data_IF_690011813218
#
_entry.id   IF_690011813218
#
_cell.length_a   1.000
_cell.length_b   1.000
_cell.length_c   1.000
_cell.angle_alpha   90.00
_cell.angle_beta   90.00
_cell.angle_gamma   90.00
#
_symmetry.space_group_name_H-M   'P 1'
#
loop_
_entity.id
_entity.type
_entity.pdbx_description
1 polymer ?
#
# COMPACT_ATOMS: atom_id res chain seq x y z
N UNK A 1 -41.94 24.33 -4.44
CA UNK A 1 -40.59 25.03 -3.85
C UNK A 1 -39.89 23.92 -3.83
N UNK A 2 -40.20 22.47 -3.01
CA UNK A 2 -39.49 21.88 -2.76
C UNK A 2 -38.87 21.35 -3.79
N UNK A 3 -39.47 20.97 -5.05
CA UNK A 3 -38.86 20.19 -6.64
C UNK A 3 -37.52 20.52 -7.01
N UNK A 4 -37.11 21.80 -7.12
CA UNK A 4 -36.22 22.49 -7.60
C UNK A 4 -34.85 22.54 -6.23
N UNK A 5 -34.94 22.65 -5.30
CA UNK A 5 -34.14 22.46 -3.80
C UNK A 5 -33.47 21.15 -4.62
N UNK A 6 -34.21 20.09 -4.61
CA UNK A 6 -33.81 18.19 -4.41
C UNK A 6 -33.01 18.07 -5.85
N UNK A 7 -33.09 19.16 -7.05
CA UNK A 7 -32.51 19.03 -8.07
C UNK A 7 -31.28 19.61 -8.08
N UNK A 8 -30.92 20.65 -7.82
CA UNK A 8 -29.93 20.95 -7.31
C UNK A 8 -28.85 20.04 -6.49
N UNK A 9 -29.42 19.75 -5.33
CA UNK A 9 -28.62 18.67 -4.83
C UNK A 9 -27.87 17.20 -5.39
N UNK A 10 -28.81 17.05 -6.16
CA UNK A 10 -28.61 15.95 -7.08
C UNK A 10 -27.26 16.31 -7.80
N UNK A 11 -27.24 17.47 -8.75
CA UNK A 11 -26.38 17.90 -9.56
C UNK A 11 -25.37 17.87 -8.72
N UNK A 12 -25.01 18.54 -7.20
CA UNK A 12 -24.11 19.01 -6.78
C UNK A 12 -23.30 17.59 -6.14
N UNK A 13 -24.12 17.02 -6.02
CA UNK A 13 -23.47 15.38 -5.50
C UNK A 13 -22.82 14.28 -6.67
N UNK A 14 -23.27 14.71 -8.30
CA UNK A 14 -22.92 14.27 -9.42
C UNK A 14 -21.66 14.86 -9.34
N UNK A 15 -21.76 16.00 -9.17
CA UNK A 15 -20.62 17.14 -9.85
C UNK A 15 -19.49 16.57 -8.82
N UNK A 16 -19.59 16.53 -7.24
CA UNK A 16 -18.89 16.31 -6.47
C UNK A 16 -18.27 14.88 -6.58
N UNK A 17 -19.47 13.91 -7.04
CA UNK A 17 -18.27 12.18 -7.07
C UNK A 17 -17.63 12.49 -8.70
N UNK A 18 -17.83 13.57 -9.74
CA UNK A 18 -17.15 13.51 -10.68
C UNK A 18 -15.81 14.22 -10.56
N UNK A 19 -15.61 15.05 -9.87
CA UNK A 19 -14.56 15.53 -9.19
C UNK A 19 -13.41 14.37 -8.66
N UNK A 20 -14.29 13.97 -7.68
CA UNK A 20 -13.68 13.09 -7.11
C UNK A 20 -12.88 11.80 -7.50
N UNK A 21 -13.80 11.02 -8.43
CA UNK A 21 -14.01 10.13 -9.75
C UNK A 21 -12.67 10.75 -10.38
N UNK A 22 -12.23 11.77 -10.90
CA UNK A 22 -11.28 12.59 -11.77
C UNK A 22 -10.10 12.87 -11.21
N UNK A 23 -10.25 13.00 -9.85
CA UNK A 23 -9.27 13.29 -8.89
C UNK A 23 -8.45 11.70 -8.52
N UNK A 24 -8.80 10.62 -8.64
CA UNK A 24 -8.86 9.05 -8.57
C UNK A 24 -8.54 8.60 -10.11
N UNK A 25 -8.56 9.06 -11.20
CA UNK A 25 -8.57 8.78 -12.00
C UNK A 25 -7.41 9.17 -13.02
N UNK A 26 -6.67 10.50 -12.40
CA UNK A 26 -6.00 11.15 -12.73
C UNK A 26 -4.68 11.21 -12.39
N UNK A 27 -4.51 10.90 -10.49
CA UNK A 27 -3.86 10.52 -9.99
C UNK A 27 -2.91 9.52 -10.59
N UNK A 28 -1.83 10.03 -11.27
CA UNK A 28 -0.67 9.57 -12.05
C UNK A 28 -0.73 7.89 -11.30
N UNK A 29 -1.24 6.81 -11.45
CA UNK A 29 -0.95 5.52 -11.39
C UNK A 29 0.00 5.29 -12.29
N UNK A 30 1.48 5.71 -11.66
CA UNK A 30 2.94 6.12 -11.88
C UNK A 30 3.25 4.54 -11.31
N UNK A 31 2.40 3.64 -12.14
CA UNK A 31 3.23 1.92 -11.54
C UNK A 31 4.71 2.38 -12.13
N UNK A 32 5.69 3.27 -10.84
CA UNK A 32 6.81 3.11 -11.18
C UNK A 32 7.18 2.08 -10.63
N UNK A 33 7.91 1.52 -12.22
CA UNK A 33 8.37 0.17 -11.80
C UNK A 33 9.66 0.54 -10.86
N UNK A 34 9.74 0.00 -9.40
CA UNK A 34 10.23 0.13 -8.69
C UNK A 34 11.79 -0.60 -8.96
N UNK A 35 11.76 -1.70 -9.45
CA UNK A 35 13.01 -1.99 -9.79
C UNK A 35 13.64 -1.40 -11.32
N UNK A 36 13.29 -1.10 -11.87
CA UNK A 36 13.46 0.01 -12.83
C UNK A 36 14.69 1.15 -12.62
N UNK A 37 13.84 1.87 -11.42
CA UNK A 37 14.37 2.68 -10.87
C UNK A 37 15.57 2.62 -10.22
N UNK A 38 15.45 1.03 -9.40
CA UNK A 38 16.62 0.96 -8.87
C UNK A 38 17.75 0.02 -9.67
N UNK A 39 17.51 -0.33 -10.52
CA UNK A 39 18.42 -0.45 -11.43
C UNK A 39 18.98 0.23 -12.29
N UNK A 40 18.68 1.61 -12.34
CA UNK A 40 18.89 2.79 -12.92
C UNK A 40 19.89 3.56 -12.06
N UNK A 41 19.40 3.61 -10.35
CA UNK A 41 20.47 4.24 -9.19
C UNK A 41 21.09 3.55 -9.15
N UNK A 42 21.63 1.86 -9.55
CA UNK A 42 22.93 1.06 -9.23
C UNK A 42 24.06 1.39 -10.92
N UNK A 43 22.82 1.58 -11.48
CA UNK A 43 23.69 2.09 -12.80
C UNK A 43 24.46 3.64 -12.85
N UNK A 44 23.64 4.65 -12.66
CA UNK A 44 24.15 5.80 -11.73
C UNK A 44 25.56 5.92 -11.11
N UNK A 45 25.34 4.92 -10.08
CA UNK A 45 26.22 4.24 -8.94
C UNK A 45 27.29 4.08 -9.44
N UNK A 46 26.92 3.04 -10.20
CA UNK A 46 28.92 2.66 -11.00
C UNK A 46 29.40 3.67 -12.18
N UNK A 47 28.69 4.39 -12.93
CA UNK A 47 28.71 5.57 -13.32
C UNK A 47 29.98 6.83 -12.84
N UNK A 48 29.47 6.86 -10.90
CA UNK A 48 30.28 8.07 -10.65
C UNK A 48 31.53 7.34 -10.03
N UNK A 49 32.64 8.90 -10.09
CA UNK A 49 33.82 8.36 -9.44
C UNK A 49 33.58 8.16 -7.90
N UNK A 50 34.49 7.75 -7.53
CA UNK A 50 34.40 7.42 -5.95
C UNK A 50 35.27 8.26 -5.18
N UNK A 51 35.17 9.59 -5.33
CA UNK A 51 35.47 10.75 -4.58
C UNK A 51 34.14 11.56 -4.35
N UNK A 52 33.20 11.06 -5.20
CA UNK A 52 32.01 12.51 -4.87
C UNK A 52 31.36 11.72 -3.29
N UNK A 53 30.97 12.79 -2.83
CA UNK A 53 30.12 12.89 -1.69
C UNK A 53 28.64 11.83 -1.96
N UNK A 54 28.04 12.40 -3.02
CA UNK A 54 26.90 12.16 -3.95
C UNK A 54 26.60 10.76 -3.94
N UNK A 55 28.04 9.71 -4.04
CA UNK A 55 27.86 8.03 -4.16
C UNK A 55 27.58 7.78 -2.80
N UNK A 56 27.46 8.27 -1.78
CA UNK A 56 27.32 7.23 -0.27
C UNK A 56 25.86 8.19 0.06
N UNK A 57 25.77 8.94 -1.02
CA UNK A 57 23.81 9.33 -0.82
C UNK A 57 23.37 8.66 -1.61
N UNK A 58 23.37 7.94 -2.78
CA UNK A 58 22.83 7.04 -3.63
C UNK A 58 22.84 5.98 -2.92
N UNK A 59 23.69 5.51 -2.10
CA UNK A 59 24.50 4.21 -2.03
C UNK A 59 23.26 4.07 -0.67
N UNK A 60 23.44 5.13 0.29
CA UNK A 60 22.04 5.12 0.94
C UNK A 60 20.69 4.51 0.91
N UNK A 61 20.25 5.99 -0.39
CA UNK A 61 18.95 5.63 -0.84
C UNK A 61 18.35 4.33 -1.46
N UNK A 62 20.04 3.66 -2.14
CA UNK A 62 19.66 2.16 -2.64
C UNK A 62 19.07 1.39 -1.68
N UNK A 63 20.05 1.28 -0.25
CA UNK A 63 19.76 0.47 0.90
C UNK A 63 18.63 0.84 1.40
N UNK A 64 17.62 2.06 1.66
CA UNK A 64 16.50 1.79 2.05
C UNK A 64 15.77 1.45 1.20
N UNK A 65 15.56 1.69 -0.54
CA UNK A 65 14.55 0.97 -1.78
C UNK A 65 14.59 -0.69 -1.84
N UNK A 66 15.82 -1.41 -1.33
CA UNK A 66 16.38 -2.56 -1.17
C UNK A 66 15.83 -3.27 0.01
N UNK A 67 15.68 -2.88 0.97
CA UNK A 67 15.24 -2.81 2.46
C UNK A 67 13.73 -2.96 2.69
N UNK A 68 12.74 -1.56 1.73
CA UNK A 68 11.92 -1.56 1.49
C UNK A 68 11.13 -2.36 0.66
N UNK A 69 12.07 -2.98 -0.43
CA UNK A 69 11.33 -4.67 -1.12
C UNK A 69 11.55 -5.80 -0.48
N UNK A 70 12.63 -5.75 0.67
CA UNK A 70 12.70 -7.57 1.17
C UNK A 70 11.94 -7.07 2.11
N UNK A 71 11.48 -6.15 2.85
CA UNK A 71 10.17 -6.72 3.65
C UNK A 71 9.02 -6.79 3.21
N UNK A 72 8.84 -6.51 1.90
CA UNK A 72 7.41 -7.09 1.00
C UNK A 72 6.44 -6.09 1.34
N UNK A 73 7.19 -5.16 0.42
CA UNK A 73 6.78 -4.50 -0.19
C UNK A 73 5.71 -2.87 0.43
N UNK A 74 5.85 -1.76 0.32
CA UNK A 74 5.20 -0.80 0.83
C UNK A 74 3.90 -1.07 1.09
N UNK A 75 2.98 -1.58 2.40
CA UNK A 75 1.92 -1.24 2.86
C UNK A 75 1.18 -0.34 1.87
N UNK A 76 0.59 -0.10 0.87
CA UNK A 76 -0.17 0.98 -0.01
C UNK A 76 -1.28 0.42 0.83
N UNK A 77 -2.03 1.52 1.10
CA UNK A 77 -3.68 1.78 1.44
C UNK A 77 -4.43 1.42 0.23
N UNK A 78 -5.03 0.37 -0.43
CA UNK A 78 -6.07 0.89 -1.87
C UNK A 78 -7.00 2.29 -1.79
N UNK A 79 -6.12 3.12 -1.97
CA UNK A 79 -7.07 4.35 -2.21
C UNK A 79 -8.09 3.82 -2.80
N UNK A 80 -8.17 3.56 -3.76
CA UNK A 80 -9.38 2.98 -4.79
C UNK A 80 -10.51 2.96 -3.42
N UNK A 81 -10.49 1.83 -3.04
CA UNK A 81 -11.31 0.94 -2.21
C UNK A 81 -12.03 2.23 -1.39
N UNK A 82 -10.93 2.80 -0.48
CA UNK A 82 -11.84 3.95 0.19
C UNK A 82 -12.78 4.84 -0.52
N UNK A 83 -11.88 5.43 -1.42
CA UNK A 83 -13.16 6.32 -2.11
C UNK A 83 -14.19 5.52 -2.40
N UNK A 84 -14.50 4.32 -2.86
CA UNK A 84 -15.48 3.70 -3.42
C UNK A 84 -16.24 3.33 -2.21
N UNK A 85 -15.82 3.25 -1.18
CA UNK A 85 -16.71 3.25 0.44
C UNK A 85 -17.24 4.14 0.31
N UNK A 86 -16.24 5.08 0.32
CA UNK A 86 -17.20 6.53 0.92
C UNK A 86 -18.32 7.07 -0.14
N UNK A 87 -18.47 6.80 -1.60
CA UNK A 87 -19.00 6.99 -2.25
C UNK A 87 -20.56 6.50 -2.25
N UNK A 88 -20.18 5.03 -2.19
CA UNK A 88 -21.47 4.34 -1.03
C UNK A 88 -22.16 4.04 -0.22
N UNK A 89 -21.21 4.96 0.80
CA UNK A 89 -21.69 5.44 2.06
C UNK A 89 -22.51 7.07 1.89
N UNK A 90 -21.93 7.44 0.81
CA UNK A 90 -22.98 9.09 0.90
C UNK A 90 -24.04 9.00 0.28
N UNK A 91 -23.98 8.07 -0.85
CA UNK A 91 -25.18 7.62 -1.60
C UNK A 91 -26.15 7.11 -0.78
N UNK A 92 -25.88 5.99 0.20
CA UNK A 92 -26.59 5.01 1.18
C UNK A 92 -27.52 5.88 1.98
N UNK A 93 -26.74 7.00 2.57
CA UNK A 93 -26.98 8.43 3.45
C UNK A 93 -27.91 9.02 2.90
N UNK A 94 -27.72 9.54 1.63
CA UNK A 94 -28.67 10.23 0.95
C UNK A 94 -30.12 9.73 0.89
N UNK A 95 -29.85 8.46 0.17
CA UNK A 95 -31.21 7.37 0.46
C UNK A 95 -31.58 7.26 1.56
N UNK A 96 -31.26 7.02 2.63
CA UNK A 96 -32.09 6.74 3.83
C UNK A 96 -32.62 8.10 4.13
N UNK A 97 -31.83 9.42 3.82
CA UNK A 97 -32.79 10.36 4.27
C UNK A 97 -34.18 10.49 3.45
N UNK A 98 -33.83 11.00 2.16
CA UNK A 98 -35.29 10.14 1.47
C UNK A 98 -36.31 9.37 1.58
N UNK A 99 -35.55 8.46 2.09
CA UNK A 99 -36.83 7.07 2.23
C UNK A 99 -37.71 8.29 3.50
N UNK A 100 -36.63 8.39 4.31
CA UNK A 100 -37.01 8.58 5.78
C UNK A 100 -38.75 9.49 5.20
N UNK A 101 -37.85 10.97 4.52
CA UNK A 101 -39.32 12.12 4.28
C UNK A 101 -40.36 11.08 3.81
N UNK A 102 -40.27 10.36 3.01
CA UNK A 102 -41.57 9.94 1.83
C UNK A 102 -42.55 9.45 2.30
N UNK A 103 -42.45 9.08 3.84
CA UNK A 103 -43.39 8.07 4.66
C UNK A 103 -44.25 7.25 3.74
N UNK A 104 -43.77 6.53 2.81
CA UNK A 104 -44.29 5.87 1.97
C UNK A 104 -44.49 4.60 2.84
N UNK A 105 -45.63 3.51 1.93
CA UNK A 105 -45.57 2.27 2.11
C UNK A 105 -44.70 1.09 1.85
N UNK A 106 -43.86 1.47 1.24
CA UNK A 106 -42.60 0.99 0.58
C UNK A 106 -41.35 0.69 1.15
N UNK A 107 -41.60 1.09 2.29
CA UNK A 107 -40.41 0.95 3.41
C UNK A 107 -39.55 -0.36 3.29
N UNK A 108 -40.70 -1.49 3.94
CA UNK A 108 -40.62 -2.65 4.03
C UNK A 108 -39.77 -3.17 2.99
N UNK A 109 -39.86 -2.87 1.72
CA UNK A 109 -38.94 -3.13 0.71
C UNK A 109 -37.67 -2.40 0.52
N UNK A 110 -37.89 -1.33 0.48
CA UNK A 110 -36.31 0.18 0.52
C UNK A 110 -35.95 -0.69 1.83
N UNK A 111 -35.80 -0.66 2.97
CA UNK A 111 -35.03 -1.38 4.21
C UNK A 111 -33.69 -2.04 3.08
N UNK A 112 -34.20 -3.22 3.17
CA UNK A 112 -33.11 -4.39 3.29
C UNK A 112 -32.36 -3.87 2.29
N UNK A 113 -32.63 -3.15 1.09
CA UNK A 113 -31.77 -2.53 0.10
C UNK A 113 -30.83 -1.68 0.58
N UNK A 114 -31.41 -0.80 1.39
CA UNK A 114 -30.44 0.14 1.95
C UNK A 114 -29.45 -0.36 3.44
N UNK A 115 -30.03 -1.48 4.00
CA UNK A 115 -29.16 -2.38 4.86
C UNK A 115 -28.27 -2.87 4.32
N UNK A 116 -28.36 -3.27 2.87
CA UNK A 116 -27.48 -4.01 1.82
C UNK A 116 -25.99 -2.72 1.73
N UNK A 117 -26.77 -1.93 1.11
CA UNK A 117 -25.87 -0.35 0.55
C UNK A 117 -25.04 0.59 1.71
N UNK A 118 -25.65 0.03 2.78
CA UNK A 118 -24.77 0.55 3.69
C UNK A 118 -23.57 -0.72 4.48
N UNK A 119 -24.06 -1.89 4.44
CA UNK A 119 -23.16 -3.04 4.87
C UNK A 119 -21.88 -2.98 3.26
N UNK A 120 -21.85 -2.91 2.32
CA UNK A 120 -21.15 -2.76 0.99
C UNK A 120 -20.39 -1.75 1.44
N UNK A 121 -20.98 -0.28 1.75
CA UNK A 121 -20.15 0.86 1.80
C UNK A 121 -19.49 0.85 3.08
N UNK A 122 -19.61 0.15 3.84
CA UNK A 122 -18.87 0.09 5.53
C UNK A 122 -17.75 -0.99 4.96
N UNK A 123 -17.98 -2.53 4.65
CA UNK A 123 -16.84 -2.78 4.23
C UNK A 123 -15.84 -2.89 3.21
N UNK A 124 -16.51 -2.11 1.96
CA UNK A 124 -15.40 -1.53 1.41
C UNK A 124 -14.46 -0.53 1.78
N UNK A 125 -14.97 0.55 2.97
CA UNK A 125 -14.10 1.15 3.74
C UNK A 125 -13.39 0.97 4.93
N UNK A 126 -13.87 -0.52 5.31
CA UNK A 126 -13.08 -1.36 6.28
C UNK A 126 -11.64 -1.67 5.28
N UNK A 127 -12.42 -2.68 4.52
CA UNK A 127 -10.82 -3.18 3.68
C UNK A 127 -10.25 -2.29 3.00
N UNK A 128 -10.66 -0.95 2.54
CA UNK A 128 -9.46 0.23 2.45
C UNK A 128 -8.72 0.64 3.22
N UNK A 129 -9.14 0.57 4.52
CA UNK A 129 -8.00 1.39 5.61
C UNK A 129 -7.33 -0.08 6.02
N UNK A 130 -7.63 -1.38 5.72
CA UNK A 130 -6.81 -2.68 5.77
C UNK A 130 -5.52 -2.30 5.01
N UNK A 131 -4.36 -2.55 5.16
CA UNK A 131 -3.62 -2.47 4.64
C UNK A 131 -3.11 -3.68 4.08
N UNK A 132 -3.33 -4.07 2.78
CA UNK A 132 -3.01 -5.17 2.05
C UNK A 132 -1.76 -5.29 1.46
N UNK A 133 -0.70 -6.46 2.04
CA UNK A 133 0.77 -6.89 1.35
C UNK A 133 0.23 -7.47 -0.60
N UNK A 134 0.62 -6.70 -1.00
CA UNK A 134 1.11 -6.46 -2.24
C UNK A 134 2.15 -6.70 -3.30
N UNK A 135 2.76 -8.06 -3.66
CA UNK A 135 3.32 -8.08 -4.26
C UNK A 135 3.88 -6.73 -5.26
N UNK A 136 4.75 -6.65 -5.99
CA UNK A 136 5.63 -5.63 -6.59
C UNK A 136 4.29 -5.99 -8.27
N UNK A 137 4.10 -7.36 -8.67
CA UNK A 137 3.83 -7.97 -9.78
C UNK A 137 2.18 -7.68 -9.94
N UNK A 138 1.39 -7.39 -8.76
CA UNK A 138 0.01 -7.30 -8.62
C UNK A 138 -0.54 -8.34 -8.00
N UNK A 139 0.00 -9.25 -7.91
CA UNK A 139 -0.62 -10.35 -7.17
C UNK A 139 -1.02 -10.31 -6.26
N UNK A 140 -1.62 -10.85 -5.49
CA UNK A 140 -1.77 -10.55 -3.61
C UNK A 140 -1.68 -12.28 -3.57
N UNK A 141 -0.43 -12.68 -2.81
CA UNK A 141 0.39 -13.62 -2.30
C UNK A 141 -1.06 -13.92 -1.20
N UNK A 142 -1.99 -14.91 -1.34
CA UNK A 142 -2.65 -16.12 -0.28
C UNK A 142 -1.83 -16.89 0.65
N UNK A 143 -2.10 -15.95 1.94
CA UNK A 143 -0.81 -16.52 2.84
C UNK A 143 -0.30 -18.10 2.78
N UNK A 144 -0.74 -19.05 2.08
CA UNK A 144 -0.50 -20.62 2.15
C UNK A 144 0.55 -20.52 1.67
N UNK A 145 1.00 -19.66 0.48
CA UNK A 145 1.88 -20.03 -0.38
C UNK A 145 3.34 -20.10 0.60
N UNK A 146 3.44 -18.91 1.62
CA UNK A 146 4.31 -18.59 2.32
C UNK A 146 5.03 -19.54 3.61
N UNK A 147 4.19 -20.39 4.04
CA UNK A 147 3.90 -21.63 5.05
C UNK A 147 4.98 -22.93 3.93
N UNK A 148 4.56 -23.13 2.69
CA UNK A 148 5.07 -23.87 1.98
C UNK A 148 6.57 -23.86 1.22
N UNK A 149 6.97 -22.82 1.37
CA UNK A 149 8.12 -22.61 1.50
C UNK A 149 9.25 -22.70 2.43
N UNK A 150 8.67 -22.15 3.61
CA UNK A 150 9.65 -22.55 4.69
C UNK A 150 10.13 -24.06 4.95
N UNK A 151 10.31 -25.08 4.87
CA UNK A 151 10.70 -26.39 5.17
C UNK A 151 12.10 -26.53 4.31
N UNK A 152 12.17 -25.74 3.63
CA UNK A 152 13.73 -26.18 2.34
C UNK A 152 14.88 -25.58 2.31
N UNK A 153 14.96 -24.84 3.72
CA UNK A 153 16.11 -24.01 4.31
C UNK A 153 16.64 -24.87 5.51
N UNK A 154 17.38 -25.81 4.55
CA UNK A 154 18.46 -26.84 5.43
C UNK A 154 19.36 -26.13 6.58
N UNK A 155 19.03 -26.14 7.43
CA UNK A 155 20.34 -25.12 8.46
C UNK A 155 21.52 -26.03 9.01
N UNK A 156 21.39 -27.55 8.06
CA UNK A 156 22.51 -28.47 8.97
C UNK A 156 23.48 -28.14 6.99
N UNK A 157 23.43 -27.30 6.01
CA UNK A 157 24.14 -27.08 5.12
C UNK A 157 25.43 -25.74 5.32
N UNK A 158 25.08 -25.02 6.62
CA UNK A 158 26.32 -24.51 7.18
C UNK A 158 27.35 -24.84 8.35
N UNK A 159 28.42 -24.72 7.15
CA UNK A 159 29.95 -24.47 7.13
C UNK A 159 30.47 -25.12 8.21
N UNK A 160 31.03 -26.14 7.86
CA UNK A 160 32.20 -26.81 8.68
C UNK A 160 33.15 -25.71 8.26
N UNK A 161 33.44 -24.70 9.21
CA UNK A 161 34.74 -24.05 9.46
C UNK A 161 35.71 -24.40 9.83
N UNK A 162 36.89 -24.97 8.93
CA UNK A 162 38.36 -25.49 9.01
C UNK A 162 39.02 -24.40 9.70
N UNK A 163 39.18 -24.98 11.51
CA UNK A 163 40.09 -25.10 12.12
C UNK A 163 41.68 -24.02 11.26
N UNK A 164 41.87 -22.74 11.44
CA UNK A 164 42.87 -22.45 11.07
C UNK A 164 43.93 -21.82 12.46
N UNK A 165 44.32 -22.56 13.36
CA UNK A 165 45.17 -22.55 14.63
C UNK A 165 46.38 -21.42 13.69
N UNK A 166 46.04 -20.10 14.29
CA UNK A 166 47.31 -19.07 14.55
C UNK A 166 47.89 -18.23 15.31
N UNK A 167 48.73 -19.18 16.98
CA UNK A 167 49.22 -18.39 17.35
C UNK A 167 49.36 -16.65 17.19
N UNK A 168 49.04 -15.87 18.22
CA UNK A 168 49.52 -14.59 18.36
C UNK A 168 48.95 -14.45 20.06
N UNK A 169 49.77 -15.03 20.54
CA UNK A 169 50.27 -14.58 21.97
C UNK A 169 51.11 -13.64 21.27
N UNK A 170 51.68 -12.75 22.14
CA UNK A 170 53.27 -11.77 22.37
C UNK A 170 52.99 -10.16 21.62
N UNK A 171 52.57 -9.40 22.12
CA UNK A 171 53.18 -8.28 22.60
C UNK A 171 52.17 -7.19 23.76
N UNK A 172 52.14 -7.56 24.83
CA UNK A 172 52.24 -6.62 26.38
C UNK A 172 53.65 -6.07 26.06
N UNK A 173 53.61 -4.92 25.36
CA UNK A 173 54.42 -3.60 25.98
C UNK A 173 55.06 -2.41 25.36
N UNK A 174 55.16 -1.42 26.51
CA UNK A 174 55.71 -0.10 25.97
C UNK A 174 55.04 1.04 25.11
N UNK A 175 54.65 2.10 25.46
CA UNK A 175 55.23 2.64 26.41
C UNK A 175 54.10 3.96 26.68
N UNK A 176 54.32 4.81 27.95
CA UNK A 176 53.57 6.01 28.23
C UNK A 176 54.74 6.64 28.06
N UNK A 177 54.48 7.90 27.33
CA UNK A 177 55.15 8.85 26.99
C UNK A 177 54.34 9.92 27.12
#
# INVERSE_FOLDING_TARGET
MVRGMTENILVAIIAAAGVILAGVIQAPRLLRNTRADILRDIEIYNALPDTLTARKVLLERIGKDVTTLATGGEKRRDATSVVLGIVFLGVSWWLTVQLLNAQEWWWWIASPALLLGWSLGAFGFVQGLQRHHRTSTGSVIKGDAVSAVAPAVDPSAGGSEEEGGGDRSLAAKETAG
#
